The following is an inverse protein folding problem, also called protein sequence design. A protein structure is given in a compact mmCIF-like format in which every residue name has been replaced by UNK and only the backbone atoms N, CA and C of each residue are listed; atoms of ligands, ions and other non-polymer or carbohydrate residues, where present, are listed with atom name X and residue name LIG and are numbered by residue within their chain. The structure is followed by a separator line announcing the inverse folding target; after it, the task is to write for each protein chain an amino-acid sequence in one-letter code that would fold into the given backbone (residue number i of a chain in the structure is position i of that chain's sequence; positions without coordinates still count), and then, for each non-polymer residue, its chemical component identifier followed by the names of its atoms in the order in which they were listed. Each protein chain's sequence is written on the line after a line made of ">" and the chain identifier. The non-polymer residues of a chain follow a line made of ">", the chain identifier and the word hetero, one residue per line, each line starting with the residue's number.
data_IF_281579431001
#
_entry.id   IF_281579431001
#
_cell.length_a   1.000
_cell.length_b   1.000
_cell.length_c   1.000
_cell.angle_alpha   90.00
_cell.angle_beta   90.00
_cell.angle_gamma   90.00
#
_symmetry.space_group_name_H-M   'P 1'
#
loop_
_entity.id
_entity.type
_entity.pdbx_description
1 polymer ?
#
# COMPACT_ATOMS: atom_id res chain seq x y z
N UNK A 1 6.70 -14.88 40.45
CA UNK A 1 7.74 -15.19 39.74
C UNK A 1 7.66 -14.66 38.44
N UNK A 2 9.47 -14.27 38.28
CA UNK A 2 9.20 -13.83 36.81
C UNK A 2 8.91 -14.36 35.99
N UNK A 3 8.13 -14.02 34.97
CA UNK A 3 7.35 -14.73 34.34
C UNK A 3 8.41 -15.77 33.31
N UNK A 4 8.10 -17.17 32.66
CA UNK A 4 9.42 -17.64 32.16
C UNK A 4 9.11 -17.36 30.98
N UNK A 5 10.54 -17.03 29.97
CA UNK A 5 10.59 -16.48 28.59
C UNK A 5 10.35 -17.85 28.09
N UNK A 6 9.39 -18.32 27.56
CA UNK A 6 8.80 -19.61 26.86
C UNK A 6 9.30 -18.92 25.74
N UNK A 7 10.44 -19.49 24.94
CA UNK A 7 11.27 -19.74 23.70
C UNK A 7 9.73 -20.07 22.55
N UNK A 8 9.49 -19.41 21.76
CA UNK A 8 8.43 -20.73 20.79
C UNK A 8 9.14 -21.40 20.34
N UNK A 9 8.11 -22.44 20.29
CA UNK A 9 8.23 -24.16 19.71
C UNK A 9 8.80 -23.78 17.97
N UNK A 10 10.10 -24.25 17.58
CA UNK A 10 10.58 -23.98 16.29
C UNK A 10 9.74 -24.77 15.15
N UNK A 11 8.86 -25.17 15.72
CA UNK A 11 7.83 -26.51 14.94
C UNK A 11 6.79 -25.63 14.33
N UNK A 12 6.51 -24.62 14.65
CA UNK A 12 5.21 -24.02 13.59
C UNK A 12 5.94 -22.74 13.04
N UNK A 13 6.06 -22.98 11.76
CA UNK A 13 6.30 -21.50 11.09
C UNK A 13 5.10 -20.72 11.35
N UNK A 14 5.58 -19.78 12.42
CA UNK A 14 5.04 -18.37 12.37
C UNK A 14 4.72 -18.30 11.14
N UNK A 15 3.87 -18.17 10.97
CA UNK A 15 3.20 -17.56 9.13
C UNK A 15 2.98 -15.74 10.07
N UNK A 16 4.41 -15.65 10.65
CA UNK A 16 4.22 -13.99 10.56
C UNK A 16 3.93 -13.78 9.29
N UNK A 17 3.11 -12.13 8.89
CA UNK A 17 2.93 -11.83 7.56
C UNK A 17 4.79 -10.90 7.23
N UNK A 18 5.25 -10.67 8.72
CA UNK A 18 6.16 -9.75 8.92
C UNK A 18 7.57 -10.84 9.14
N UNK A 19 8.90 -10.45 8.80
CA UNK A 19 9.92 -11.05 10.02
C UNK A 19 9.98 -9.99 11.09
N UNK A 20 9.75 -10.92 12.34
CA UNK A 20 10.44 -10.59 13.71
C UNK A 20 11.61 -10.85 13.73
N UNK A 21 12.33 -11.34 13.28
CA UNK A 21 14.23 -11.37 13.42
C UNK A 21 14.41 -10.19 13.66
N UNK A 22 14.21 -8.98 13.75
CA UNK A 22 15.40 -8.41 14.30
C UNK A 22 14.10 -7.55 14.97
N UNK A 23 13.07 -7.66 15.79
CA UNK A 23 11.95 -6.95 16.60
C UNK A 23 11.83 -7.94 17.69
N UNK A 24 12.11 -7.36 18.62
CA UNK A 24 11.46 -7.67 20.40
C UNK A 24 10.13 -8.21 20.71
N UNK A 25 10.13 -9.27 20.40
CA UNK A 25 8.29 -9.64 20.43
C UNK A 25 8.13 -10.93 21.60
N UNK A 26 7.35 -10.76 22.15
CA UNK A 26 6.57 -11.70 23.56
C UNK A 26 5.66 -12.32 22.49
N UNK A 27 5.13 -13.95 22.63
CA UNK A 27 3.61 -14.78 22.46
C UNK A 27 3.27 -15.06 24.08
N UNK A 28 2.26 -14.51 23.97
CA UNK A 28 1.58 -14.64 25.72
C UNK A 28 0.86 -15.71 25.87
N UNK A 29 0.10 -16.44 26.97
CA UNK A 29 -0.37 -17.94 27.24
C UNK A 29 -2.00 -17.84 26.39
N UNK A 30 -2.35 -16.81 25.64
CA UNK A 30 -3.66 -17.04 24.78
C UNK A 30 -3.02 -17.28 23.03
N UNK A 31 -1.75 -17.34 23.00
CA UNK A 31 -0.95 -17.36 21.76
C UNK A 31 -0.88 -16.32 21.09
N UNK A 32 -1.68 -15.17 21.40
CA UNK A 32 -1.50 -13.36 20.78
C UNK A 32 0.14 -13.33 21.21
N UNK A 33 0.49 -12.44 20.07
CA UNK A 33 1.72 -11.72 20.29
C UNK A 33 1.82 -10.05 20.89
N UNK A 34 2.50 -9.64 21.30
CA UNK A 34 3.01 -8.28 21.57
C UNK A 34 4.72 -8.01 21.42
N UNK A 35 4.92 -6.76 21.01
CA UNK A 35 5.49 -6.59 20.30
C UNK A 35 6.57 -5.19 21.34
N UNK A 36 7.78 -5.32 21.41
CA UNK A 36 8.86 -3.93 22.22
C UNK A 36 7.96 -2.55 21.77
N UNK A 37 7.63 -1.94 22.38
CA UNK A 37 7.19 -0.49 21.77
C UNK A 37 8.08 -0.02 21.65
N UNK A 38 9.70 0.05 21.63
CA UNK A 38 10.79 0.89 21.18
C UNK A 38 10.76 0.49 19.97
N UNK A 39 10.67 -0.92 19.38
CA UNK A 39 10.87 -1.14 18.13
C UNK A 39 10.07 -1.56 16.97
N UNK A 40 8.66 -1.19 17.64
CA UNK A 40 7.44 -0.93 16.89
C UNK A 40 7.75 0.88 16.75
N UNK A 41 8.14 1.51 17.22
CA UNK A 41 8.76 2.65 17.29
C UNK A 41 9.92 3.19 16.17
N UNK A 42 10.60 2.59 16.21
CA UNK A 42 11.65 2.58 15.22
C UNK A 42 10.99 2.02 13.95
N UNK A 43 10.29 0.62 13.83
CA UNK A 43 9.69 0.11 12.52
C UNK A 43 8.73 1.35 11.97
N UNK A 44 8.22 2.48 12.48
CA UNK A 44 7.29 2.73 11.96
C UNK A 44 7.33 4.35 12.04
N UNK A 45 9.18 4.37 12.42
CA UNK A 45 9.42 5.75 12.33
C UNK A 45 8.85 7.03 13.23
N UNK A 46 8.70 6.75 14.37
CA UNK A 46 7.70 6.97 15.97
C UNK A 46 9.04 7.50 16.60
N UNK A 47 10.30 7.52 16.07
CA UNK A 47 11.72 8.28 16.69
C UNK A 47 11.68 9.79 16.55
N UNK A 48 12.72 10.12 17.00
CA UNK A 48 13.50 11.63 16.74
C UNK A 48 14.66 11.39 17.22
N UNK A 49 15.22 11.97 16.42
CA UNK A 49 16.78 12.22 16.24
C UNK A 49 17.24 13.63 17.07
N UNK A 50 17.70 13.91 17.72
CA UNK A 50 18.28 15.20 17.83
C UNK A 50 19.81 14.96 18.07
N UNK A 51 20.61 15.72 17.91
CA UNK A 51 21.95 15.89 17.97
C UNK A 51 22.16 16.98 19.30
N UNK A 52 23.05 16.59 20.04
CA UNK A 52 23.16 17.74 20.93
C UNK A 52 25.11 17.26 21.44
N UNK A 53 25.56 18.09 21.40
CA UNK A 53 27.18 18.09 21.90
C UNK A 53 28.06 17.06 21.05
N UNK A 54 27.60 17.22 19.56
CA UNK A 54 27.91 15.99 18.50
C UNK A 54 27.43 14.63 18.89
N UNK A 55 26.83 14.02 19.93
CA UNK A 55 26.03 12.73 20.17
C UNK A 55 24.81 12.83 19.31
N UNK A 56 24.32 12.13 19.04
CA UNK A 56 23.09 11.63 18.54
C UNK A 56 22.07 10.71 19.41
N UNK A 57 20.94 11.75 20.11
CA UNK A 57 19.81 11.18 20.83
C UNK A 57 18.95 10.83 19.99
N UNK A 58 18.73 9.40 19.73
CA UNK A 58 17.14 8.61 19.09
C UNK A 58 16.21 8.75 20.70
N UNK A 59 15.32 9.42 20.51
CA UNK A 59 14.27 9.33 21.38
C UNK A 59 12.61 8.71 21.41
N UNK A 60 12.12 8.39 21.74
CA UNK A 60 11.26 7.16 21.51
C UNK A 60 9.68 8.78 21.40
N UNK A 61 8.72 8.57 20.25
CA UNK A 61 7.37 9.75 20.46
C UNK A 61 6.63 8.87 21.31
N UNK A 62 6.82 8.39 22.62
CA UNK A 62 5.77 8.14 23.45
C UNK A 62 4.53 9.05 23.42
N UNK A 63 4.69 10.50 23.80
CA UNK A 63 3.58 11.24 23.79
C UNK A 63 2.89 10.69 22.54
N UNK A 64 3.18 10.32 21.41
CA UNK A 64 2.17 10.31 20.05
C UNK A 64 1.52 8.66 20.01
N UNK A 65 2.39 7.91 20.73
CA UNK A 65 1.53 6.35 20.49
C UNK A 65 0.95 6.53 21.55
N UNK A 66 1.11 7.00 22.95
CA UNK A 66 -0.04 7.20 23.98
C UNK A 66 -1.15 7.64 23.74
N UNK A 67 -1.19 9.00 22.48
CA UNK A 67 -2.37 9.72 22.03
C UNK A 67 -3.28 8.78 21.24
N UNK A 68 -2.59 8.06 20.41
CA UNK A 68 -3.18 6.78 19.61
C UNK A 68 -3.45 5.92 20.37
N UNK A 69 -2.99 5.33 20.73
CA UNK A 69 -3.39 4.47 22.09
C UNK A 69 -5.03 4.76 22.69
N UNK A 70 -5.02 6.17 23.32
CA UNK A 70 -5.97 6.60 24.08
C UNK A 70 -7.50 6.99 22.95
N UNK A 71 -7.12 7.49 21.47
CA UNK A 71 -8.09 7.11 20.63
C UNK A 71 -8.51 6.15 19.94
N UNK A 72 -7.94 5.31 20.16
CA UNK A 72 -8.47 3.97 19.88
C UNK A 72 -9.46 3.19 20.99
N UNK A 73 -9.38 4.02 22.28
CA UNK A 73 -10.28 3.10 23.56
C UNK A 73 -9.13 2.34 24.57
N UNK A 74 -7.85 2.54 24.47
CA UNK A 74 -7.22 1.74 25.03
C UNK A 74 -7.27 2.57 26.44
N UNK A 75 -7.43 2.22 27.76
CA UNK A 75 -7.22 3.11 28.75
C UNK A 75 -5.47 2.87 29.47
N UNK A 76 -4.65 1.95 29.25
CA UNK A 76 -3.32 2.07 29.30
C UNK A 76 -2.36 2.87 28.73
N UNK A 77 -1.36 3.43 29.78
CA UNK A 77 -0.43 4.46 28.94
C UNK A 77 0.88 3.67 28.61
N UNK A 78 0.94 3.68 27.23
CA UNK A 78 2.65 2.77 28.04
C UNK A 78 3.89 3.41 27.75
N UNK A 79 4.95 3.08 28.25
CA UNK A 79 6.06 3.05 28.84
C UNK A 79 6.95 2.39 27.96
N UNK A 80 8.27 3.39 28.22
CA UNK A 80 9.15 2.42 28.12
C UNK A 80 9.90 1.06 28.53
N UNK A 81 9.81 -0.10 27.56
CA UNK A 81 9.96 -1.36 28.10
C UNK A 81 8.68 -2.17 28.41
N UNK A 82 7.26 -1.59 27.65
CA UNK A 82 6.23 -2.29 28.04
C UNK A 82 6.28 -2.94 26.53
N UNK A 83 5.33 -3.56 26.49
CA UNK A 83 5.04 -4.69 25.02
C UNK A 83 3.85 -4.08 24.44
N UNK A 84 3.64 -3.81 23.02
CA UNK A 84 2.17 -3.61 22.64
C UNK A 84 1.33 -4.92 22.00
N UNK A 85 0.45 -4.76 21.99
CA UNK A 85 -0.04 -6.34 21.27
C UNK A 85 0.12 -5.76 20.09
N UNK A 86 0.22 -6.72 18.90
CA UNK A 86 0.63 -7.05 17.65
C UNK A 86 -0.63 -6.34 16.94
N UNK A 87 -1.70 -6.31 17.24
CA UNK A 87 -2.91 -6.00 16.71
C UNK A 87 -2.81 -4.08 17.09
N UNK A 88 -2.51 -3.63 18.01
CA UNK A 88 -2.64 -2.46 17.81
C UNK A 88 -1.10 -1.84 17.39
N UNK A 89 0.00 -2.59 17.40
CA UNK A 89 1.28 -2.11 16.38
C UNK A 89 0.59 -2.04 14.93
N UNK A 90 -0.20 -2.94 14.10
CA UNK A 90 -0.84 -2.43 13.15
C UNK A 90 -1.86 -1.31 12.87
N UNK A 91 -2.68 -0.62 13.85
CA UNK A 91 -3.30 0.25 13.69
C UNK A 91 -2.29 1.28 14.19
N UNK A 92 -1.15 1.54 14.67
CA UNK A 92 -0.26 2.51 14.49
C UNK A 92 0.12 2.76 13.05
N UNK A 93 0.71 1.64 12.72
CA UNK A 93 0.90 1.29 11.09
C UNK A 93 0.21 1.89 10.61
N UNK A 94 -1.28 1.86 10.04
CA UNK A 94 -2.37 2.47 9.37
C UNK A 94 -2.49 3.74 10.18
N UNK A 95 -2.11 4.54 11.16
CA UNK A 95 -2.41 5.77 11.46
C UNK A 95 -1.18 6.91 11.16
N UNK A 96 0.21 6.10 11.43
CA UNK A 96 1.03 7.00 10.77
C UNK A 96 1.21 7.53 9.38
N UNK A 97 1.70 8.30 9.43
CA UNK A 97 1.95 8.90 8.02
C UNK A 97 3.40 9.48 8.04
N UNK A 98 3.97 8.69 7.62
CA UNK A 98 5.38 8.68 7.58
C UNK A 98 6.18 7.90 6.50
N UNK A 99 7.47 7.87 5.95
CA UNK A 99 8.04 6.89 4.97
C UNK A 99 8.00 6.11 5.51
N UNK A 100 8.78 5.68 6.93
CA UNK A 100 8.47 4.37 6.94
C UNK A 100 7.06 3.08 7.34
N UNK A 101 6.23 3.95 8.03
CA UNK A 101 4.97 3.59 7.75
C UNK A 101 4.70 3.30 7.02
N UNK A 102 4.94 4.28 5.54
CA UNK A 102 4.44 3.92 4.43
C UNK A 102 5.24 2.64 3.44
N UNK A 103 6.32 2.10 4.02
CA UNK A 103 7.36 1.19 3.77
C UNK A 103 6.66 -0.02 4.58
N UNK A 104 6.30 0.21 5.49
CA UNK A 104 5.67 -0.71 5.80
C UNK A 104 4.91 -1.54 6.04
N UNK A 105 3.67 -0.29 5.23
CA UNK A 105 2.16 -0.76 4.67
C UNK A 105 2.55 -1.47 3.21
N UNK A 106 3.58 -1.02 2.57
CA UNK A 106 4.04 -1.87 1.03
C UNK A 106 4.34 -3.07 0.96
N UNK A 107 5.04 -3.32 2.26
CA UNK A 107 5.51 -4.47 2.59
C UNK A 107 4.72 -5.79 3.14
N UNK A 108 3.94 -5.04 4.03
CA UNK A 108 2.52 -6.09 4.58
C UNK A 108 1.55 -6.25 3.34
N UNK A 109 1.56 -5.24 2.30
CA UNK A 109 0.59 -5.64 1.17
C UNK A 109 1.22 -6.25 0.11
N UNK A 110 1.85 -6.55 0.18
CA UNK A 110 3.14 -7.72 -0.48
C UNK A 110 2.60 -9.30 0.39
N UNK A 111 3.28 -9.46 1.09
CA UNK A 111 3.23 -10.30 2.15
C UNK A 111 1.60 -10.76 2.70
N UNK A 112 0.83 -10.13 2.56
CA UNK A 112 -0.68 -10.43 2.45
C UNK A 112 -1.24 -11.14 1.26
N UNK A 113 -0.59 -10.33 0.22
CA UNK A 113 -0.84 -10.96 -1.07
C UNK A 113 -0.25 -12.74 -1.18
N UNK A 114 1.03 -12.58 -0.83
CA UNK A 114 1.29 -13.76 -0.85
C UNK A 114 0.65 -15.03 -0.47
N UNK A 115 0.33 -14.56 1.14
CA UNK A 115 -0.04 -15.46 1.84
C UNK A 115 -1.72 -15.54 1.03
N UNK A 116 -1.98 -14.83 0.73
CA UNK A 116 -3.49 -15.15 -0.12
C UNK A 116 -3.41 -15.74 -1.21
N UNK A 117 -2.36 -15.55 -1.88
CA UNK A 117 -2.02 -16.86 -2.92
C UNK A 117 -1.46 -17.89 -2.72
N UNK A 118 -0.69 -18.16 -1.23
CA UNK A 118 -0.70 -19.44 -1.02
C UNK A 118 -2.11 -20.03 -0.45
N UNK A 119 -2.38 -19.89 0.66
CA UNK A 119 -3.47 -20.06 1.08
C UNK A 119 -4.32 -20.56 0.06
N UNK A 120 -4.88 -19.90 -1.24
CA UNK A 120 -5.52 -19.79 -2.29
C UNK A 120 -5.14 -21.23 -3.24
N UNK A 121 -3.61 -21.18 -3.32
CA UNK A 121 -2.99 -23.01 -4.08
C UNK A 121 -3.28 -23.79 -3.29
N UNK A 122 -2.95 -24.00 -1.71
CA UNK A 122 -3.16 -25.12 -0.89
C UNK A 122 -4.39 -25.67 -0.71
N UNK A 123 -5.37 -24.63 -1.09
CA UNK A 123 -6.85 -24.83 -0.97
C UNK A 123 -7.36 -25.62 -2.23
N UNK A 124 -6.79 -24.97 -3.46
CA UNK A 124 -7.06 -25.53 -4.70
C UNK A 124 -6.06 -26.31 -4.96
N UNK A 125 -6.13 -27.97 -4.82
CA UNK A 125 -5.40 -28.72 -5.89
C UNK A 125 -5.50 -29.01 -7.30
N UNK A 126 -5.48 -27.57 -7.87
CA UNK A 126 -5.74 -27.76 -9.39
C UNK A 126 -5.35 -26.19 -9.98
N UNK A 127 -4.62 -25.33 -9.60
CA UNK A 127 -3.94 -24.24 -10.68
C UNK A 127 -2.51 -24.87 -10.74
N UNK A 128 -2.33 -25.65 -11.87
CA UNK A 128 -1.45 -25.90 -12.82
C UNK A 128 -0.04 -24.94 -11.89
N UNK A 129 0.91 -25.49 -11.50
CA UNK A 129 2.06 -24.44 -11.47
C UNK A 129 2.46 -23.74 -12.21
N UNK A 130 2.61 -23.50 -13.36
CA UNK A 130 2.60 -23.11 -14.84
C UNK A 130 1.46 -22.01 -14.76
N UNK A 131 0.27 -21.92 -14.44
CA UNK A 131 -0.76 -20.49 -14.60
C UNK A 131 -0.37 -19.74 -14.30
N UNK A 132 0.47 -20.55 -12.42
CA UNK A 132 0.48 -19.67 -11.31
C UNK A 132 2.08 -18.40 -11.81
N UNK A 133 2.66 -19.43 -12.17
CA UNK A 133 4.12 -19.05 -12.65
C UNK A 133 3.97 -17.66 -13.70
N UNK A 134 3.05 -18.15 -14.42
CA UNK A 134 2.39 -16.63 -15.80
C UNK A 134 1.79 -16.31 -15.08
N UNK A 135 1.11 -16.10 -14.15
CA UNK A 135 0.47 -14.70 -13.53
C UNK A 135 1.10 -14.23 -12.72
N UNK A 136 2.40 -14.60 -12.27
CA UNK A 136 3.31 -14.06 -11.25
C UNK A 136 4.51 -13.30 -12.18
N UNK A 137 4.82 -13.85 -13.23
CA UNK A 137 5.99 -13.72 -14.44
C UNK A 137 4.86 -12.13 -15.15
N UNK A 138 3.49 -12.52 -15.46
CA UNK A 138 2.27 -11.31 -15.95
C UNK A 138 2.75 -10.22 -15.32
N UNK A 139 2.39 -10.50 -13.87
CA UNK A 139 2.29 -9.16 -12.74
C UNK A 139 3.26 -8.45 -12.93
N UNK A 140 4.83 -8.96 -12.60
CA UNK A 140 5.61 -8.85 -12.24
C UNK A 140 6.36 -7.65 -13.16
N UNK A 141 6.20 -8.28 -14.98
CA UNK A 141 6.24 -7.48 -15.77
C UNK A 141 5.55 -6.59 -15.52
N UNK A 142 3.98 -6.66 -15.32
CA UNK A 142 3.30 -5.29 -15.46
C UNK A 142 4.01 -4.12 -14.67
N UNK A 143 4.19 -4.71 -13.26
CA UNK A 143 4.64 -3.78 -12.63
C UNK A 143 5.71 -3.09 -12.46
N UNK A 144 7.05 -3.85 -13.27
CA UNK A 144 8.32 -3.29 -14.29
C UNK A 144 7.73 -1.98 -15.03
N UNK A 145 6.86 -2.85 -16.20
CA UNK A 145 6.50 -1.71 -16.79
C UNK A 145 5.73 -0.26 -16.34
N UNK A 146 4.97 -0.47 -15.53
CA UNK A 146 4.23 0.65 -14.76
C UNK A 146 5.20 1.54 -13.87
N UNK A 147 6.25 1.02 -13.08
CA UNK A 147 7.24 1.71 -12.55
C UNK A 147 8.28 2.86 -13.73
N UNK A 148 8.60 2.25 -14.46
CA UNK A 148 9.32 2.25 -16.01
C UNK A 148 8.27 3.96 -16.83
N UNK A 149 7.24 3.56 -16.44
CA UNK A 149 6.23 4.74 -17.37
C UNK A 149 6.00 5.68 -16.23
N UNK A 150 5.96 5.80 -14.82
CA UNK A 150 5.39 6.55 -14.35
C UNK A 150 7.10 7.40 -13.54
N UNK A 151 8.23 6.52 -13.64
CA UNK A 151 9.70 7.27 -13.67
C UNK A 151 10.10 8.36 -14.41
N UNK A 152 9.02 8.42 -16.08
CA UNK A 152 9.42 9.39 -17.29
C UNK A 152 8.23 10.19 -17.61
N UNK A 153 7.07 10.12 -17.08
CA UNK A 153 6.08 10.86 -17.61
C UNK A 153 5.08 11.97 -16.59
N UNK A 154 5.20 12.92 -17.18
CA UNK A 154 4.46 14.33 -16.19
C UNK A 154 2.76 13.88 -16.71
N UNK A 155 2.38 14.50 -16.06
CA UNK A 155 0.55 14.51 -16.39
C UNK A 155 0.40 14.38 -17.94
N UNK A 156 -0.12 13.75 -18.48
CA UNK A 156 -0.65 13.41 -20.29
C UNK A 156 -2.19 13.94 -20.62
N UNK A 157 -2.33 13.95 -21.15
CA UNK A 157 -3.72 14.36 -22.24
C UNK A 157 -4.56 12.95 -22.02
N UNK A 158 -6.13 12.89 -22.47
CA UNK A 158 -6.44 11.85 -23.23
C UNK A 158 -6.32 11.07 -24.08
N UNK A 159 -5.86 11.64 -24.87
CA UNK A 159 -5.09 11.21 -25.97
C UNK A 159 -3.86 11.01 -25.94
N UNK A 160 -2.99 11.69 -24.89
CA UNK A 160 -1.73 10.79 -24.60
C UNK A 160 -1.65 9.61 -24.14
N UNK A 161 -2.74 9.33 -23.46
CA UNK A 161 -3.29 8.05 -22.82
C UNK A 161 -3.63 7.03 -23.30
N UNK A 162 -4.89 7.42 -24.43
CA UNK A 162 -5.06 6.31 -25.48
C UNK A 162 -4.04 5.68 -26.54
N UNK A 163 -3.19 6.59 -26.41
CA UNK A 163 -1.85 6.22 -27.63
C UNK A 163 -1.24 5.02 -26.59
N UNK A 164 -1.31 5.06 -25.40
CA UNK A 164 -0.39 4.59 -24.36
C UNK A 164 -1.09 2.88 -24.08
N UNK A 165 -2.13 3.27 -24.28
CA UNK A 165 -2.63 1.80 -23.89
C UNK A 165 -3.04 0.62 -25.33
N UNK A 166 -3.07 1.56 -26.33
CA UNK A 166 -2.40 1.28 -27.61
C UNK A 166 -1.85 0.53 -28.21
N UNK A 167 -0.67 1.57 -27.72
CA UNK A 167 1.16 0.95 -27.60
C UNK A 167 1.17 -0.47 -26.87
N UNK A 168 0.74 -0.42 -26.02
CA UNK A 168 0.47 -2.01 -25.22
C UNK A 168 -0.54 -3.29 -25.75
N UNK A 169 -0.63 -2.71 -26.79
CA UNK A 169 -1.53 -4.27 -27.22
C UNK A 169 -3.01 -4.11 -27.46
N UNK A 170 -3.85 -2.99 -26.66
CA UNK A 170 -5.01 -2.93 -26.23
C UNK A 170 -5.65 -1.67 -27.25
N UNK A 171 -6.36 -1.43 -28.56
CA UNK A 171 -6.39 -0.97 -29.74
C UNK A 171 -7.82 0.31 -28.95
N UNK A 172 -7.41 1.66 -28.26
CA UNK A 172 -8.67 1.83 -28.13
C UNK A 172 -8.40 3.85 -28.52
N UNK A 173 -9.84 4.09 -28.92
CA UNK A 173 -9.98 5.67 -29.63
C UNK A 173 -9.84 6.34 -28.48
N UNK A 174 -9.70 7.82 -28.56
CA UNK A 174 -9.84 8.91 -27.28
C UNK A 174 -11.08 8.87 -26.91
N UNK A 175 -12.26 8.96 -27.71
CA UNK A 175 -13.48 8.73 -27.64
C UNK A 175 -13.56 7.27 -26.93
N UNK A 176 -13.32 6.46 -27.41
CA UNK A 176 -13.44 4.92 -26.21
C UNK A 176 -12.78 5.01 -24.90
N UNK A 177 -11.87 5.86 -24.46
CA UNK A 177 -11.03 5.87 -23.70
C UNK A 177 -11.92 7.04 -22.70
N UNK A 178 -12.91 7.83 -23.30
CA UNK A 178 -13.61 8.99 -22.61
C UNK A 178 -15.00 8.13 -21.79
N UNK A 179 -15.34 7.31 -22.63
CA UNK A 179 -16.68 6.76 -22.31
C UNK A 179 -16.38 5.59 -21.16
N UNK A 180 -15.34 5.31 -21.14
CA UNK A 180 -14.97 3.90 -20.11
C UNK A 180 -14.33 5.16 -18.68
N UNK A 181 -13.72 6.05 -19.30
CA UNK A 181 -13.50 6.68 -17.54
C UNK A 181 -14.93 7.38 -17.26
N UNK A 182 -15.77 7.89 -18.02
CA UNK A 182 -17.29 8.27 -17.61
C UNK A 182 -17.98 7.07 -16.85
N UNK A 183 -17.75 5.93 -17.66
CA UNK A 183 -18.34 4.59 -16.74
C UNK A 183 -17.69 4.31 -15.30
N UNK A 184 -16.19 4.84 -15.12
CA UNK A 184 -15.50 4.90 -13.82
C UNK A 184 -16.17 5.93 -13.01
N UNK A 185 -16.43 6.43 -13.32
CA UNK A 185 -17.11 7.70 -11.98
C UNK A 185 -16.09 8.62 -12.25
N UNK A 186 -14.52 8.91 -13.53
CA UNK A 186 -13.33 9.67 -13.41
C UNK A 186 -13.84 10.70 -14.32
N UNK A 187 -15.01 10.79 -14.88
CA UNK A 187 -15.26 12.05 -16.25
C UNK A 187 -16.63 11.99 -15.64
N UNK A 188 -17.13 13.64 -15.95
CA UNK A 188 -18.96 13.75 -15.31
C UNK A 188 -19.52 13.16 -16.68
N UNK A 189 -20.21 12.52 -16.67
CA UNK A 189 -21.33 11.81 -17.53
C UNK A 189 -21.78 12.88 -18.49
N UNK A 190 -22.33 14.23 -18.38
CA UNK A 190 -22.48 15.10 -19.54
C UNK A 190 -20.98 16.27 -20.11
N UNK A 191 -19.89 15.70 -19.35
CA UNK A 191 -18.85 16.56 -19.26
C UNK A 191 -17.61 16.34 -19.99
N UNK A 192 -16.71 17.14 -20.04
CA UNK A 192 -15.44 17.09 -20.06
C UNK A 192 -14.25 16.64 -19.08
N UNK A 193 -15.28 17.55 -18.08
CA UNK A 193 -14.29 17.84 -16.71
C UNK A 193 -14.20 16.48 -16.01
N UNK A 194 -13.51 16.12 -14.92
CA UNK A 194 -12.93 15.24 -13.88
C UNK A 194 -14.32 15.35 -13.38
N UNK A 195 -14.70 14.32 -12.07
CA UNK A 195 -15.39 14.26 -11.07
C UNK A 195 -14.23 14.88 -9.92
N UNK A 196 -15.20 15.58 -9.47
CA UNK A 196 -14.44 15.79 -7.71
C UNK A 196 -14.21 14.66 -7.02
N UNK A 197 -14.32 13.50 -7.20
CA UNK A 197 -13.92 12.03 -7.07
C UNK A 197 -12.62 11.58 -7.57
N UNK A 198 -12.29 11.84 -8.92
CA UNK A 198 -10.92 11.99 -9.07
C UNK A 198 -10.03 12.91 -8.93
N UNK A 199 -10.57 14.57 -8.91
CA UNK A 199 -9.89 15.22 -8.57
C UNK A 199 -8.78 14.94 -7.01
N UNK A 200 -10.16 14.81 -5.87
CA UNK A 200 -9.57 14.34 -4.84
C UNK A 200 -8.50 13.25 -4.69
N UNK A 201 -8.75 12.45 -5.75
CA UNK A 201 -7.58 10.92 -5.43
C UNK A 201 -6.32 11.67 -6.26
N UNK A 202 -6.29 12.81 -6.93
CA UNK A 202 -5.17 13.04 -7.50
C UNK A 202 -5.44 12.02 -8.92
N UNK A 203 -6.45 11.37 -9.58
CA UNK A 203 -6.48 10.86 -10.89
C UNK A 203 -6.45 11.53 -11.90
N UNK A 204 -7.28 12.98 -12.04
CA UNK A 204 -7.02 14.02 -12.95
C UNK A 204 -6.74 15.02 -12.40
N UNK A 205 -5.88 15.78 -13.55
CA UNK A 205 -5.78 17.76 -13.11
C UNK A 205 -6.87 17.80 -14.57
N UNK A 206 -6.91 19.40 -14.47
CA UNK A 206 -7.33 20.56 -15.63
C UNK A 206 -6.44 21.24 -15.13
N UNK A 207 -6.33 21.92 -16.94
CA UNK A 207 -5.43 23.32 -16.65
C UNK A 207 -6.77 24.08 -18.18
N UNK A 208 -6.70 25.35 -18.00
CA UNK A 208 -6.75 26.13 -18.94
C UNK A 208 -5.77 26.74 -20.02
N UNK A 209 -6.24 26.62 -21.13
CA UNK A 209 -4.92 27.34 -21.83
C UNK A 209 -6.09 28.76 -21.95
N UNK A 210 -4.91 29.86 -22.30
CA UNK A 210 -5.06 31.20 -22.01
C UNK A 210 -6.57 31.62 -23.16
N UNK A 211 -6.90 30.99 -23.89
CA UNK A 211 -7.84 31.49 -24.84
C UNK A 211 -8.86 30.17 -24.95
N UNK A 212 -8.87 29.36 -24.23
CA UNK A 212 -10.02 28.69 -24.15
C UNK A 212 -10.61 28.43 -22.61
N UNK A 213 -12.13 28.35 -22.94
CA UNK A 213 -13.07 28.34 -21.76
C UNK A 213 -13.16 26.85 -21.44
N UNK A 214 -12.83 26.09 -22.44
CA UNK A 214 -12.72 24.43 -22.15
C UNK A 214 -11.84 23.77 -21.27
N UNK A 215 -11.86 23.28 -19.62
CA UNK A 215 -10.67 22.76 -19.41
C UNK A 215 -10.33 21.82 -20.44
N UNK A 216 -8.88 21.40 -19.99
CA UNK A 216 -8.05 20.16 -20.51
C UNK A 216 -7.74 18.99 -19.64
N UNK A 217 -8.43 18.30 -20.05
CA UNK A 217 -8.06 16.63 -18.72
C UNK A 217 -7.05 16.45 -18.77
N UNK A 218 -6.19 16.70 -17.97
CA UNK A 218 -4.79 16.03 -17.33
C UNK A 218 -5.03 14.40 -16.55
N UNK A 219 -4.68 13.34 -16.81
CA UNK A 219 -4.37 11.99 -16.34
C UNK A 219 -2.89 12.24 -15.69
N UNK A 220 -2.91 12.28 -14.43
CA UNK A 220 -1.80 12.37 -13.55
C UNK A 220 -1.19 11.26 -13.59
N UNK A 221 0.19 11.00 -13.45
CA UNK A 221 0.67 9.89 -13.28
C UNK A 221 0.12 8.82 -11.89
N UNK A 222 -0.28 8.91 -10.71
CA UNK A 222 -1.11 8.49 -10.48
C UNK A 222 -2.32 7.81 -10.88
N UNK A 223 -3.39 8.52 -11.92
CA UNK A 223 -3.98 7.98 -12.94
C UNK A 223 -3.93 7.66 -14.02
N UNK A 224 -2.50 7.79 -14.67
CA UNK A 224 -2.00 6.77 -15.49
C UNK A 224 -1.66 5.46 -14.97
N UNK A 225 -1.37 5.32 -13.69
CA UNK A 225 -1.36 3.80 -13.24
C UNK A 225 -2.98 2.97 -12.78
N UNK A 226 -3.64 4.14 -12.53
CA UNK A 226 -5.35 3.51 -12.25
C UNK A 226 -5.76 2.82 -13.27
N UNK A 227 -5.79 3.83 -14.33
CA UNK A 227 -6.63 3.41 -15.57
C UNK A 227 -5.42 2.03 -16.24
N UNK A 228 -4.00 2.05 -16.55
CA UNK A 228 -3.42 0.88 -16.89
C UNK A 228 -3.81 -0.57 -15.87
N UNK A 229 -3.77 -0.21 -14.93
CA UNK A 229 -4.45 -1.26 -13.60
C UNK A 229 -5.57 -1.87 -13.95
N UNK A 230 -6.38 -0.99 -14.50
CA UNK A 230 -8.12 -1.08 -15.03
C UNK A 230 -8.18 -1.70 -15.32
N UNK A 231 -7.32 -1.36 -16.97
CA UNK A 231 -7.29 -1.99 -18.45
C UNK A 231 -6.81 -3.23 -18.28
N UNK A 232 -5.90 -3.63 -17.51
CA UNK A 232 -4.80 -5.05 -18.40
C UNK A 232 -5.17 -5.84 -16.76
N UNK A 233 -5.58 -5.61 -16.13
CA UNK A 233 -6.61 -6.43 -14.73
C UNK A 233 -6.43 -7.73 -15.44
N UNK A 234 -5.86 -9.06 -15.42
CA UNK A 234 -5.86 -10.31 -15.63
C UNK A 234 -7.01 -10.55 -15.02
N UNK A 235 -8.12 -11.12 -16.08
CA UNK A 235 -9.31 -11.26 -15.32
C UNK A 235 -9.90 -13.07 -14.71
N UNK A 236 -9.54 -13.40 -13.95
CA UNK A 236 -9.78 -14.89 -13.21
C UNK A 236 -11.09 -15.09 -13.24
N UNK A 237 -11.61 -15.51 -14.84
CA UNK A 237 -12.92 -16.22 -14.72
C UNK A 237 -13.54 -15.64 -15.78
N UNK A 238 -13.42 -15.89 -16.61
CA UNK A 238 -14.20 -16.54 -18.35
C UNK A 238 -13.11 -17.40 -18.78
N UNK A 239 -13.96 -18.24 -19.05
CA UNK A 239 -13.64 -19.90 -20.15
C UNK A 239 -14.00 -18.64 -21.38
#
# INVERSE_FOLDING_TARGET
>A
MPAEVIVAPQDRELVSLFNFEDIQAVQNEDMTISISIEDAAEVLGLVKITKSNGKEYRNMRLDRINKYSQEYGFSHKWEKGDYIPESFFYWLAFKVENEHAKNFRKNFSLALRDLRIKTYLDNTQKAESRDILLLEENFKATEEILERIVGRTNSITLRGMAKLISSEGKAISERGLKEILKMWNILLKNGKEPTQYALERGICEYSFYKNNKNPVVLITQRGQLFILKKFFRPHVGKK
#
